data_IF_795190999077
#
_entry.id   IF_795190999077
#
_cell.length_a   1.000
_cell.length_b   1.000
_cell.length_c   1.000
_cell.angle_alpha   90.00
_cell.angle_beta   90.00
_cell.angle_gamma   90.00
#
_symmetry.space_group_name_H-M   'P 1'
#
loop_
_entity.id
_entity.type
_entity.pdbx_description
1 polymer ?
#
# COMPACT_ATOMS: atom_id res chain seq x y z
N UNK A 1 35.42 -25.19 -25.84
CA UNK A 1 33.81 -25.02 -25.12
C UNK A 1 33.99 -24.49 -23.90
N UNK A 2 33.96 -23.05 -23.86
CA UNK A 2 32.74 -22.02 -24.12
C UNK A 2 32.85 -21.45 -23.05
N UNK A 3 33.95 -20.73 -22.69
CA UNK A 3 33.58 -19.98 -21.33
C UNK A 3 34.36 -18.37 -21.35
N UNK A 4 34.03 -17.72 -22.76
CA UNK A 4 34.75 -16.56 -22.99
C UNK A 4 33.95 -15.83 -23.23
N UNK A 5 32.71 -15.12 -23.51
CA UNK A 5 32.03 -14.22 -24.41
C UNK A 5 30.68 -13.67 -24.00
N UNK A 6 30.50 -13.09 -23.05
CA UNK A 6 29.20 -12.21 -22.64
C UNK A 6 29.42 -10.84 -21.40
N UNK A 7 30.73 -10.56 -21.84
CA UNK A 7 31.20 -9.16 -21.09
C UNK A 7 31.30 -8.34 -22.03
N UNK A 8 30.74 -7.66 -22.70
CA UNK A 8 30.20 -6.22 -23.02
C UNK A 8 28.78 -5.70 -22.85
N UNK A 9 28.70 -4.64 -21.58
CA UNK A 9 28.13 -3.66 -22.14
C UNK A 9 26.78 -3.11 -21.80
N UNK A 10 26.43 -2.90 -20.48
CA UNK A 10 26.15 -1.85 -19.78
C UNK A 10 26.51 -1.79 -18.35
N UNK A 11 27.54 -0.66 -18.00
CA UNK A 11 27.36 0.05 -17.44
C UNK A 11 26.51 0.28 -16.24
N UNK A 12 26.38 -0.37 -15.25
CA UNK A 12 25.09 0.02 -14.30
C UNK A 12 26.10 -0.34 -12.92
N UNK A 13 27.18 0.36 -12.39
CA UNK A 13 28.10 0.27 -11.26
C UNK A 13 27.69 1.16 -10.07
N UNK A 14 26.48 1.11 -9.94
CA UNK A 14 26.00 1.52 -8.73
C UNK A 14 23.81 1.15 -9.20
N UNK A 15 23.53 0.36 -8.19
CA UNK A 15 22.34 0.01 -8.08
C UNK A 15 22.01 -1.59 -7.67
N UNK A 16 23.16 -2.50 -7.83
CA UNK A 16 22.62 -3.57 -7.28
C UNK A 16 22.77 -4.44 -6.02
N UNK A 17 23.43 -3.16 -4.87
CA UNK A 17 22.77 -3.51 -3.56
C UNK A 17 21.44 -2.89 -3.57
N UNK A 18 20.46 -2.94 -3.96
CA UNK A 18 18.93 -3.02 -3.75
C UNK A 18 19.02 -3.68 -2.86
N UNK A 19 18.14 -3.12 -1.66
CA UNK A 19 18.63 -3.70 -0.26
C UNK A 19 17.69 -4.71 0.02
N UNK A 20 18.51 -5.97 0.65
CA UNK A 20 17.51 -7.28 0.76
C UNK A 20 16.76 -7.14 1.74
N UNK A 21 16.87 -6.65 2.63
CA UNK A 21 15.39 -5.90 3.19
C UNK A 21 14.34 -5.89 2.87
N UNK A 22 13.80 -5.23 1.71
CA UNK A 22 12.73 -4.74 1.19
C UNK A 22 11.98 -6.00 0.34
N UNK A 23 13.10 -6.70 -0.23
CA UNK A 23 12.67 -8.16 -0.62
C UNK A 23 12.25 -9.04 0.31
N UNK A 24 12.45 -9.40 1.53
CA UNK A 24 12.69 -10.15 2.36
C UNK A 24 11.76 -9.54 3.40
N UNK A 25 10.84 -8.11 3.18
CA UNK A 25 9.82 -7.41 4.19
C UNK A 25 8.51 -8.11 3.19
N UNK A 26 8.49 -7.74 1.84
CA UNK A 26 7.89 -7.68 0.85
C UNK A 26 7.39 -9.51 0.67
N UNK A 27 8.08 -10.13 0.75
CA UNK A 27 8.10 -11.61 0.52
C UNK A 27 6.80 -11.91 2.20
N UNK A 28 7.86 -11.30 3.02
CA UNK A 28 6.96 -11.64 4.43
C UNK A 28 5.62 -11.07 4.75
N UNK A 29 4.86 -10.43 3.80
CA UNK A 29 3.72 -9.86 3.61
C UNK A 29 2.42 -10.39 3.28
N UNK A 30 1.19 -10.54 2.91
CA UNK A 30 0.28 -11.29 2.41
C UNK A 30 0.59 -10.57 1.07
N UNK A 31 1.07 -11.87 0.02
CA UNK A 31 0.95 -11.43 -1.38
C UNK A 31 0.16 -10.52 -2.02
N UNK A 32 -1.08 -10.44 -2.04
CA UNK A 32 -1.47 -8.66 -2.73
C UNK A 32 -0.70 -7.72 -1.79
N UNK A 33 -0.28 -7.42 -0.97
CA UNK A 33 0.79 -6.28 -0.29
C UNK A 33 1.64 -6.33 -1.04
N UNK A 34 2.22 -7.72 -1.09
CA UNK A 34 3.89 -7.52 -1.40
C UNK A 34 3.84 -7.03 -3.07
N UNK A 35 2.77 -7.63 -3.79
CA UNK A 35 2.94 -6.63 -4.98
C UNK A 35 2.38 -5.47 -5.41
N UNK A 36 1.44 -5.21 -4.70
CA UNK A 36 0.86 -3.49 -4.92
C UNK A 36 2.09 -2.84 -4.25
N UNK A 37 2.98 -3.10 -3.14
CA UNK A 37 3.81 -2.73 -2.53
C UNK A 37 5.19 -2.14 -4.05
N UNK A 38 5.29 -3.61 -4.37
CA UNK A 38 6.78 -4.00 -5.20
C UNK A 38 6.12 -2.91 -6.88
N UNK A 39 4.89 -2.65 -6.83
CA UNK A 39 4.64 -1.60 -7.87
C UNK A 39 4.79 -0.57 -7.46
N UNK A 40 4.03 0.10 -6.37
CA UNK A 40 4.45 1.45 -5.61
C UNK A 40 5.45 1.99 -6.09
N UNK A 41 6.90 0.98 -5.38
CA UNK A 41 8.20 1.33 -4.95
C UNK A 41 8.62 1.74 -6.72
N UNK A 42 8.31 1.04 -7.54
CA UNK A 42 8.81 0.83 -9.08
C UNK A 42 8.08 2.58 -10.06
N UNK A 43 7.18 2.95 -9.28
CA UNK A 43 6.69 4.39 -9.31
C UNK A 43 7.45 5.64 -9.51
N UNK A 44 8.50 5.31 -8.48
CA UNK A 44 9.58 6.47 -8.01
C UNK A 44 8.85 7.48 -6.59
N UNK A 45 9.48 7.92 -5.76
CA UNK A 45 9.75 9.03 -4.68
C UNK A 45 8.21 9.79 -4.48
N UNK A 46 8.41 10.53 -5.68
CA UNK A 46 7.23 11.63 -5.67
C UNK A 46 5.89 11.20 -5.55
N UNK A 47 5.60 9.77 -6.29
CA UNK A 47 4.42 8.88 -6.11
C UNK A 47 3.93 8.31 -5.06
N UNK A 48 5.26 7.63 -4.89
CA UNK A 48 5.60 6.88 -3.47
C UNK A 48 4.89 7.54 -2.62
N UNK A 49 5.34 8.97 -2.28
CA UNK A 49 5.10 9.64 -1.29
C UNK A 49 3.98 9.96 -1.15
N UNK A 50 2.86 10.43 -1.85
CA UNK A 50 1.81 10.83 -2.11
C UNK A 50 0.35 9.89 -1.50
N UNK A 51 0.73 8.39 -2.13
CA UNK A 51 0.03 7.26 -1.81
C UNK A 51 0.51 7.01 -0.12
N UNK A 52 1.78 6.47 -0.25
CA UNK A 52 1.87 6.71 1.52
C UNK A 52 1.49 7.68 2.31
N UNK A 53 0.90 8.74 2.36
CA UNK A 53 0.31 9.92 3.00
C UNK A 53 -0.60 8.66 3.19
N UNK A 54 -1.63 9.16 2.13
CA UNK A 54 -2.75 8.19 1.97
C UNK A 54 -2.99 7.09 2.89
N UNK A 55 -2.07 6.58 3.11
CA UNK A 55 -1.48 5.24 3.88
C UNK A 55 -1.51 5.40 5.09
N UNK A 56 -0.96 6.13 5.48
CA UNK A 56 -0.06 6.79 6.90
C UNK A 56 -1.15 7.86 7.68
N UNK A 57 -2.53 8.65 7.00
CA UNK A 57 -3.59 8.55 7.53
C UNK A 57 -4.61 8.18 7.59
N UNK A 58 -4.78 6.85 6.97
CA UNK A 58 -5.40 5.51 7.47
C UNK A 58 -5.33 4.73 8.74
N UNK A 59 -3.69 4.82 8.20
CA UNK A 59 -3.43 3.45 9.85
C UNK A 59 -2.99 4.55 11.07
N UNK A 60 -2.97 6.04 11.11
CA UNK A 60 -2.74 7.01 12.30
C UNK A 60 -4.15 7.09 12.20
N UNK A 61 -4.82 7.03 11.89
CA UNK A 61 -6.86 6.98 12.42
C UNK A 61 -6.76 5.27 12.74
N UNK A 62 -6.47 4.66 12.62
CA UNK A 62 -7.00 3.48 12.94
C UNK A 62 -5.67 2.95 14.00
N UNK A 63 -5.01 3.68 14.39
CA UNK A 63 -3.83 3.78 15.61
C UNK A 63 -3.05 1.88 15.45
N UNK A 64 -2.89 1.69 14.08
CA UNK A 64 -1.55 1.02 13.49
C UNK A 64 -0.56 1.90 13.87
N UNK A 65 0.07 3.28 13.31
CA UNK A 65 0.91 3.84 13.66
C UNK A 65 0.19 4.98 14.59
N UNK A 66 1.39 5.41 15.68
CA UNK A 66 1.20 6.47 15.76
C UNK A 66 1.33 8.03 15.65
N UNK A 67 0.65 8.95 16.06
CA UNK A 67 0.45 10.28 15.34
C UNK A 67 2.36 11.14 15.13
N UNK A 68 2.87 10.91 15.80
CA UNK A 68 4.48 11.22 16.06
C UNK A 68 5.22 10.48 14.82
N UNK A 69 4.98 9.16 14.73
CA UNK A 69 5.66 8.04 14.00
C UNK A 69 5.43 8.52 12.16
N UNK A 70 6.77 8.40 11.76
CA UNK A 70 7.15 9.35 10.00
C UNK A 70 7.33 8.03 9.80
N UNK A 71 6.86 7.28 8.69
CA UNK A 71 6.14 6.58 7.37
C UNK A 71 8.18 6.00 7.12
N UNK A 72 9.19 7.15 6.90
CA UNK A 72 10.47 7.20 6.34
C UNK A 72 10.84 6.48 7.86
N UNK A 73 11.03 6.52 8.88
CA UNK A 73 11.36 6.32 9.88
C UNK A 73 11.12 4.37 10.24
N UNK A 74 9.92 4.25 10.13
CA UNK A 74 9.21 2.77 10.19
C UNK A 74 9.61 2.06 9.23
N UNK A 75 9.40 2.34 8.04
CA UNK A 75 9.88 1.83 6.93
C UNK A 75 11.72 0.85 6.77
N UNK A 76 12.47 2.12 7.26
CA UNK A 76 13.65 2.71 7.28
C UNK A 76 13.92 1.07 8.23
N UNK A 77 13.33 1.14 9.47
CA UNK A 77 13.62 -0.17 10.78
C UNK A 77 13.09 -1.33 10.26
N UNK A 78 12.17 -1.11 9.45
CA UNK A 78 11.66 -2.18 9.11
C UNK A 78 12.43 -2.94 7.88
N UNK A 79 12.79 -2.38 7.31
CA UNK A 79 13.94 -2.60 6.57
C UNK A 79 15.25 -3.86 6.65
N UNK A 80 15.89 -3.12 7.64
CA UNK A 80 17.27 -3.19 8.33
C UNK A 80 16.82 -4.34 9.34
N UNK A 81 15.48 -4.37 10.32
CA UNK A 81 15.29 -5.77 11.10
C UNK A 81 14.87 -6.83 10.14
N UNK A 82 14.16 -6.66 9.15
CA UNK A 82 14.39 -7.96 7.81
C UNK A 82 15.39 -8.25 7.40
N UNK A 83 16.59 -7.43 7.65
CA UNK A 83 18.28 -8.24 7.03
C UNK A 83 18.27 -8.77 8.51
N UNK A 84 18.34 -8.20 9.43
CA UNK A 84 18.61 -9.73 10.45
C UNK A 84 17.13 -10.69 11.03
N UNK A 85 16.18 -10.60 10.23
CA UNK A 85 14.93 -11.86 10.19
C UNK A 85 14.00 -11.67 11.26
N UNK A 86 14.25 -10.55 11.51
CA UNK A 86 12.79 -9.79 12.24
C UNK A 86 11.88 -9.30 11.03
N UNK A 87 11.11 -10.27 10.75
CA UNK A 87 9.41 -10.28 9.77
C UNK A 87 8.36 -10.66 10.56
N UNK A 88 7.16 -9.70 10.34
CA UNK A 88 5.99 -9.91 10.71
C UNK A 88 5.69 -11.80 11.11
N UNK A 89 5.81 -12.35 9.81
CA UNK A 89 5.58 -14.05 9.91
C UNK A 89 6.78 -14.42 11.48
N UNK A 90 7.56 -14.11 11.84
CA UNK A 90 7.94 -14.93 12.79
C UNK A 90 7.56 -14.42 14.44
N UNK A 91 6.45 -13.37 14.73
CA UNK A 91 5.82 -13.17 15.52
C UNK A 91 4.07 -13.56 15.70
N UNK A 92 3.88 -14.31 16.77
CA UNK A 92 2.44 -14.45 17.29
C UNK A 92 1.43 -13.51 16.91
N UNK A 93 1.83 -12.37 17.28
CA UNK A 93 0.96 -10.68 17.14
C UNK A 93 1.76 -9.98 16.83
N UNK A 94 1.11 -8.98 15.77
CA UNK A 94 1.90 -7.81 14.82
C UNK A 94 2.18 -6.85 15.99
N UNK A 95 1.47 -6.80 17.15
CA UNK A 95 2.02 -5.71 18.01
C UNK A 95 3.14 -6.22 18.65
N UNK A 96 3.44 -6.94 18.44
CA UNK A 96 4.75 -7.64 19.27
C UNK A 96 6.03 -7.49 18.73
N UNK A 97 5.75 -7.35 16.95
CA UNK A 97 6.76 -7.33 15.96
C UNK A 97 6.60 -5.66 15.45
N UNK A 98 5.61 -4.61 15.86
CA UNK A 98 5.76 -3.30 15.56
C UNK A 98 6.50 -2.51 16.37
N UNK A 99 6.34 -3.55 18.12
CA UNK A 99 7.85 -3.12 19.00
C UNK A 99 8.71 -3.26 18.89
N UNK A 100 9.14 -3.97 18.59
CA UNK A 100 10.27 -4.53 17.53
C UNK A 100 10.96 -3.89 16.96
N UNK A 101 10.16 -3.64 15.84
CA UNK A 101 10.26 -2.73 15.00
C UNK A 101 10.61 -1.06 15.27
N UNK A 102 10.04 -0.80 16.36
CA UNK A 102 9.90 0.46 16.88
C UNK A 102 11.26 0.63 18.13
N UNK A 103 11.37 -0.17 18.65
CA UNK A 103 12.59 -0.59 19.32
C UNK A 103 14.25 -0.85 18.86
N UNK A 104 13.93 -1.01 17.53
CA UNK A 104 15.25 -1.10 16.37
C UNK A 104 16.25 -0.35 15.90
N UNK A 105 17.49 -0.45 16.62
CA UNK A 105 18.28 0.54 16.59
C UNK A 105 18.99 0.76 14.68
N UNK A 106 18.80 1.72 14.38
CA UNK A 106 18.91 1.53 12.78
C UNK A 106 20.56 1.84 12.81
N UNK A 107 21.15 1.14 11.97
CA UNK A 107 22.74 1.16 11.12
C UNK A 107 22.39 2.91 10.29
N UNK A 108 23.00 3.89 10.51
CA UNK A 108 22.92 5.04 10.04
C UNK A 108 24.08 5.02 8.55
N UNK A 109 24.58 3.96 8.70
CA UNK A 109 25.27 4.16 7.45
C UNK A 109 24.62 3.22 6.25
N UNK A 110 23.99 2.34 6.48
CA UNK A 110 22.90 1.75 5.82
C UNK A 110 21.57 2.60 5.37
N UNK A 111 21.06 3.33 6.58
CA UNK A 111 20.18 4.17 6.18
C UNK A 111 19.90 5.65 5.19
N UNK A 112 21.30 5.88 4.80
CA UNK A 112 21.76 6.59 3.97
C UNK A 112 21.84 5.95 2.99
N UNK A 113 21.93 4.56 2.47
CA UNK A 113 21.59 4.07 1.48
C UNK A 113 20.94 3.59 0.71
N UNK A 114 19.92 4.06 1.66
CA UNK A 114 18.27 2.96 1.00
C UNK A 114 17.35 4.14 0.62
N UNK A 115 16.83 3.98 -0.61
CA UNK A 115 15.95 4.71 -1.32
C UNK A 115 15.01 5.56 -0.65
N UNK A 116 14.58 6.23 -1.01
CA UNK A 116 13.16 6.80 0.22
C UNK A 116 11.90 5.96 -0.52
N UNK A 117 11.90 6.14 -1.61
CA UNK A 117 11.02 4.97 -1.85
C UNK A 117 10.59 3.85 -1.31
N UNK A 118 12.07 3.12 -1.06
CA UNK A 118 12.26 2.11 -0.64
C UNK A 118 11.61 2.25 0.85
N UNK A 119 12.05 3.11 1.63
CA UNK A 119 11.55 3.11 3.22
C UNK A 119 10.25 3.61 3.09
N UNK A 120 9.32 4.35 2.37
CA UNK A 120 8.11 4.77 2.25
C UNK A 120 7.21 3.19 1.90
N UNK A 121 7.28 2.22 0.83
CA UNK A 121 7.25 1.17 0.41
C UNK A 121 7.06 0.26 1.33
N UNK A 122 8.49 -0.12 1.95
CA UNK A 122 8.14 -0.79 3.35
C UNK A 122 7.30 -0.21 4.60
N UNK A 123 7.34 0.75 4.57
CA UNK A 123 6.14 1.75 5.41
C UNK A 123 4.69 1.48 5.55
N UNK A 124 4.59 1.31 3.93
CA UNK A 124 3.12 0.81 3.40
C UNK A 124 2.77 -0.12 3.71
N UNK A 125 3.97 -1.22 3.49
CA UNK A 125 3.40 -2.98 3.46
C UNK A 125 3.59 -3.58 4.93
N UNK A 126 4.41 -2.39 5.99
CA UNK A 126 3.63 -3.18 7.50
C UNK A 126 2.40 -2.32 8.09
N UNK A 127 2.15 -0.69 7.12
CA UNK A 127 0.81 -0.23 7.86
C UNK A 127 -0.18 -1.13 7.10
N UNK A 128 -0.42 -1.24 6.03
CA UNK A 128 -1.21 -2.22 5.02
C UNK A 128 -2.20 -3.77 6.10
N UNK A 129 -0.93 -4.62 6.22
CA UNK A 129 -0.19 -5.36 7.05
C UNK A 129 -0.77 -5.28 8.78
N UNK A 130 -0.66 -4.40 9.59
CA UNK A 130 -0.99 -3.77 10.95
C UNK A 130 -2.64 -3.49 10.71
N UNK A 131 -3.58 -2.80 9.41
CA UNK A 131 -4.53 -2.29 9.18
C UNK A 131 -6.04 -3.40 9.24
N UNK A 132 -4.98 -4.89 8.15
CA UNK A 132 -5.63 -6.39 7.80
C UNK A 132 -6.04 -6.77 9.51
N UNK A 133 -4.83 -6.80 10.45
CA UNK A 133 -4.83 -7.30 11.55
C UNK A 133 -5.74 -6.65 12.42
N UNK A 134 -6.09 -5.35 12.78
CA UNK A 134 -5.84 -4.22 13.58
C UNK A 134 -7.80 -4.71 13.16
N UNK A 135 -8.07 -4.69 12.00
CA UNK A 135 -9.56 -4.29 11.49
C UNK A 135 -10.12 -5.28 11.42
N UNK A 136 -9.81 -6.53 11.24
CA UNK A 136 -10.20 -7.91 11.14
C UNK A 136 -10.16 -8.01 9.67
N UNK A 137 -9.34 -7.83 8.59
CA UNK A 137 -9.80 -7.21 7.26
C UNK A 137 -9.21 -9.07 6.72
N UNK A 138 -9.87 -9.46 5.61
CA UNK A 138 -9.23 -10.70 4.79
C UNK A 138 -7.62 -10.34 4.28
N UNK A 139 -6.82 -11.26 4.45
CA UNK A 139 -5.46 -11.12 4.42
C UNK A 139 -5.20 -11.07 2.85
N UNK A 140 -4.32 -9.99 2.51
CA UNK A 140 -3.97 -9.48 1.22
C UNK A 140 -5.10 -8.34 0.78
N UNK A 141 -6.34 -8.70 1.41
CA UNK A 141 -7.46 -7.38 0.95
C UNK A 141 -6.64 -5.98 0.80
N UNK A 142 -5.79 -5.39 1.84
CA UNK A 142 -5.35 -4.41 1.81
C UNK A 142 -4.49 -3.94 0.84
N UNK A 143 -4.08 -4.93 0.22
CA UNK A 143 -3.21 -4.98 -1.53
C UNK A 143 -4.30 -4.48 -2.57
N UNK A 144 -5.23 -4.44 -2.56
CA UNK A 144 -6.43 -3.77 -3.45
C UNK A 144 -6.93 -2.60 -3.24
N UNK A 145 -6.87 -2.28 -2.09
CA UNK A 145 -7.15 -1.18 -1.62
C UNK A 145 -6.03 -0.37 -1.98
N UNK A 146 -4.40 -0.14 -1.84
CA UNK A 146 -3.34 0.03 -2.21
C UNK A 146 -3.25 0.30 -4.08
N UNK A 147 -3.91 -0.85 -4.09
CA UNK A 147 -4.41 -0.37 -5.98
C UNK A 147 -4.72 0.43 -6.37
N UNK A 148 -5.97 0.86 -5.86
CA UNK A 148 -7.29 1.56 -6.02
C UNK A 148 -6.70 3.09 -5.70
N UNK A 149 -6.04 3.38 -4.70
CA UNK A 149 -5.61 4.51 -4.41
C UNK A 149 -4.02 4.83 -5.60
N UNK A 150 -3.54 3.76 -5.53
CA UNK A 150 -2.44 4.15 -6.82
C UNK A 150 -2.97 4.43 -8.51
N UNK A 151 -4.47 3.97 -8.76
CA UNK A 151 -4.82 4.07 -10.16
C UNK A 151 -5.57 5.38 -9.64
N UNK A 152 -6.21 5.87 -8.61
CA UNK A 152 -6.54 7.40 -9.03
C UNK A 152 -6.80 7.76 -7.49
N UNK A 153 -5.16 8.53 -7.06
CA UNK A 153 -4.81 9.09 -5.94
C UNK A 153 -5.75 10.25 -5.19
N UNK A 154 -6.53 11.36 -6.63
CA UNK A 154 -6.97 12.20 -6.10
C UNK A 154 -8.64 11.77 -5.74
N UNK A 155 -9.18 10.57 -6.24
CA UNK A 155 -10.36 9.61 -5.91
C UNK A 155 -9.87 9.48 -4.53
N UNK A 156 -9.40 8.46 -4.44
CA UNK A 156 -9.09 7.19 -3.13
C UNK A 156 -8.16 8.33 -2.24
N UNK A 157 -8.54 9.89 -2.01
CA UNK A 157 -7.88 10.10 -0.87
C UNK A 157 -7.77 9.80 0.57
N UNK A 158 -7.27 10.06 0.86
CA UNK A 158 -7.24 9.96 2.50
C UNK A 158 -8.87 9.98 3.83
N UNK A 159 -9.25 11.04 3.23
CA UNK A 159 -10.47 11.09 3.96
C UNK A 159 -11.77 9.68 3.19
N UNK A 160 -11.62 9.59 1.90
CA UNK A 160 -12.40 8.74 1.06
C UNK A 160 -11.70 7.13 1.48
N UNK A 161 -10.95 6.93 1.69
CA UNK A 161 -10.19 5.69 2.04
C UNK A 161 -10.79 5.34 3.35
N UNK A 162 -10.37 5.82 4.11
CA UNK A 162 -10.71 6.06 5.83
C UNK A 162 -12.49 5.57 5.69
N UNK A 163 -13.19 6.63 4.98
CA UNK A 163 -14.95 6.33 5.04
C UNK A 163 -14.85 4.81 4.38
N UNK A 164 -14.12 4.12 3.56
CA UNK A 164 -14.61 2.62 2.84
C UNK A 164 -13.51 1.45 4.18
N UNK A 165 -12.56 2.12 4.64
CA UNK A 165 -12.04 1.29 6.10
C UNK A 165 -13.04 1.17 6.92
N UNK A 166 -13.65 2.28 7.45
CA UNK A 166 -14.41 2.39 8.60
C UNK A 166 -16.25 1.69 8.44
N UNK A 167 -16.22 1.56 7.23
CA UNK A 167 -17.77 1.04 6.68
C UNK A 167 -17.17 -0.46 6.22
N UNK A 168 -16.29 -0.98 6.56
CA UNK A 168 -15.16 -2.44 6.71
C UNK A 168 -15.64 -2.69 4.82
N UNK A 169 -15.72 -1.65 4.15
CA UNK A 169 -15.53 -2.52 2.12
C UNK A 169 -15.20 -3.45 1.81
N UNK A 170 -15.31 -4.41 1.01
CA UNK A 170 -14.86 -5.41 0.46
C UNK A 170 -13.87 -4.78 -0.71
N UNK A 171 -12.68 -4.69 -0.35
CA UNK A 171 -12.01 -3.89 -1.60
C UNK A 171 -11.47 -4.93 -2.32
N UNK A 172 -11.97 -6.29 -2.53
CA UNK A 172 -12.03 -7.01 -3.70
C UNK A 172 -13.33 -6.61 -4.55
N UNK A 173 -14.44 -6.58 -4.06
CA UNK A 173 -15.74 -6.24 -4.48
C UNK A 173 -15.60 -4.35 -5.05
N UNK A 174 -14.66 -3.62 -4.40
CA UNK A 174 -14.11 -2.14 -5.42
C UNK A 174 -13.96 -2.34 -6.25
N UNK A 175 -12.53 -3.22 -5.88
CA UNK A 175 -11.91 -3.21 -7.22
C UNK A 175 -12.65 -3.83 -8.49
N UNK A 176 -13.43 -4.69 -8.09
CA UNK A 176 -14.26 -5.81 -9.37
C UNK A 176 -15.54 -4.16 -9.76
N UNK A 177 -15.97 -3.29 -9.14
CA UNK A 177 -17.00 -2.74 -9.55
C UNK A 177 -15.99 -1.91 -10.55
N UNK A 178 -15.01 -1.67 -10.60
CA UNK A 178 -14.41 -0.53 -11.69
C UNK A 178 -13.49 -1.46 -12.52
N UNK A 179 -13.32 -2.73 -12.66
CA UNK A 179 -12.91 -3.60 -13.72
C UNK A 179 -13.82 -3.87 -14.47
N UNK A 180 -15.41 -3.71 -13.94
CA UNK A 180 -16.51 -4.18 -14.63
C UNK A 180 -16.55 -5.91 -13.92
N UNK A 181 -16.45 -6.55 -13.14
CA UNK A 181 -16.48 -7.73 -12.86
C UNK A 181 -17.34 -8.65 -11.90
N UNK A 182 -18.46 -7.40 -11.72
CA UNK A 182 -19.81 -7.39 -11.15
C UNK A 182 -20.51 -8.13 -11.85
N UNK A 183 -21.77 -8.89 -11.41
CA UNK A 183 -22.99 -8.98 -11.89
C UNK A 183 -24.27 -7.51 -11.49
N UNK A 184 -24.63 -7.35 -12.46
CA UNK A 184 -25.87 -6.27 -12.38
C UNK A 184 -26.36 -5.70 -10.62
N UNK A 185 -26.34 -7.01 -9.93
CA UNK A 185 -27.16 -6.62 -8.22
C UNK A 185 -26.28 -6.24 -7.37
N UNK A 186 -24.82 -6.87 -7.68
CA UNK A 186 -23.77 -6.13 -6.87
C UNK A 186 -22.91 -5.03 -7.59
N UNK A 187 -22.98 -4.96 -8.80
CA UNK A 187 -22.55 -3.40 -9.21
C UNK A 187 -23.65 -2.20 -8.73
N UNK A 188 -24.84 -2.38 -8.22
CA UNK A 188 -25.90 -1.54 -7.73
C UNK A 188 -25.50 -1.54 -6.27
N UNK A 189 -25.31 -2.88 -5.72
CA UNK A 189 -24.80 -2.77 -3.77
C UNK A 189 -23.71 -1.68 -3.88
N UNK A 190 -22.33 -2.08 -4.33
CA UNK A 190 -21.77 -1.58 -4.32
C UNK A 190 -21.40 0.01 -4.33
N UNK A 191 -21.79 0.52 -5.73
CA UNK A 191 -22.32 2.00 -6.15
C UNK A 191 -23.07 2.47 -5.27
N UNK A 192 -24.11 2.25 -4.21
CA UNK A 192 -24.47 2.44 -3.67
C UNK A 192 -23.92 3.02 -2.31
N UNK A 193 -23.27 1.63 -1.63
CA UNK A 193 -22.08 2.38 -1.07
C UNK A 193 -21.21 2.80 -1.00
N UNK A 194 -20.41 2.87 -1.94
CA UNK A 194 -19.98 4.12 -2.38
C UNK A 194 -20.92 5.58 -2.34
N UNK A 195 -21.72 5.63 -2.54
CA UNK A 195 -22.08 6.55 -2.49
C UNK A 195 -22.55 7.14 -0.74
N UNK A 196 -23.01 6.29 -0.13
CA UNK A 196 -22.88 6.27 1.23
C UNK A 196 -21.88 6.51 1.99
N UNK A 197 -20.52 6.50 1.72
CA UNK A 197 -18.90 6.58 1.84
C UNK A 197 -18.59 8.22 1.72
N UNK A 198 -19.30 8.22 0.19
CA UNK A 198 -19.13 9.83 -0.24
C UNK A 198 -20.02 10.97 0.91
N UNK A 199 -21.29 10.36 1.04
CA UNK A 199 -22.11 11.46 2.19
C UNK A 199 -21.46 11.19 3.43
N UNK A 200 -20.85 10.45 3.95
CA UNK A 200 -20.31 10.44 5.17
C UNK A 200 -18.97 11.50 5.46
N UNK A 201 -18.93 11.82 4.54
CA UNK A 201 -17.68 12.75 4.89
C UNK A 201 -17.90 14.39 4.68
N UNK A 202 -19.30 14.47 4.88
CA UNK A 202 -19.68 16.04 5.32
C UNK A 202 -19.99 16.92 4.14
N UNK A 203 -19.63 16.97 2.97
CA UNK A 203 -19.50 17.74 2.01
C UNK A 203 -21.53 17.72 1.24
N UNK A 204 -22.03 18.40 0.31
CA UNK A 204 -23.46 18.56 -0.11
C UNK A 204 -23.23 17.35 -1.16
N UNK A 205 -23.09 16.30 -1.06
CA UNK A 205 -23.17 15.25 -2.58
C UNK A 205 -23.88 15.33 -3.59
N UNK A 206 -23.80 15.99 -4.73
CA UNK A 206 -24.59 15.73 -5.76
C UNK A 206 -24.22 14.26 -6.19
N UNK A 207 -25.74 13.38 -6.00
CA UNK A 207 -25.58 11.91 -6.76
C UNK A 207 -25.23 11.75 -8.08
N UNK A 208 -25.42 12.92 -9.01
CA UNK A 208 -25.45 12.68 -10.38
C UNK A 208 -23.94 12.90 -10.77
N UNK A 209 -23.15 13.70 -10.03
CA UNK A 209 -21.95 14.15 -10.26
C UNK A 209 -21.21 12.87 -9.98
N UNK A 210 -21.39 12.35 -8.63
CA UNK A 210 -20.48 10.93 -8.12
C UNK A 210 -20.70 10.23 -8.95
N UNK A 211 -21.86 9.93 -9.40
CA UNK A 211 -22.58 8.83 -10.23
C UNK A 211 -21.45 8.80 -11.54
N UNK A 212 -21.43 10.42 -12.29
CA UNK A 212 -20.70 10.32 -13.23
C UNK A 212 -19.12 10.24 -13.03
N UNK A 213 -17.98 10.61 -12.24
CA UNK A 213 -17.28 10.30 -11.46
C UNK A 213 -16.80 8.98 -11.74
N UNK A 214 -17.74 8.02 -10.92
CA UNK A 214 -17.65 6.56 -10.77
C UNK A 214 -17.51 6.21 -12.12
N UNK A 215 -18.74 6.77 -13.46
CA UNK A 215 -18.52 6.16 -14.26
C UNK A 215 -16.76 6.43 -14.53
N UNK A 216 -16.82 7.13 -15.25
CA UNK A 216 -15.35 8.60 -15.64
C UNK A 216 -14.03 6.94 -14.99
N UNK A 217 -14.00 6.61 -14.37
CA UNK A 217 -13.63 6.19 -13.54
C UNK A 217 -13.09 4.42 -13.32
N UNK A 218 -14.37 4.20 -13.76
CA UNK A 218 -14.19 2.44 -14.66
C UNK A 218 -14.32 2.32 -15.71
N UNK A 219 -14.71 3.75 -16.61
CA UNK A 219 -14.32 3.46 -18.06
C UNK A 219 -12.21 3.50 -18.39
N UNK A 220 -12.02 4.77 -17.42
CA UNK A 220 -10.40 4.63 -17.18
C UNK A 220 -9.69 3.12 -16.64
N UNK A 221 -10.17 2.36 -16.03
CA UNK A 221 -9.94 1.56 -15.54
C UNK A 221 -10.04 0.43 -16.23
N UNK A 222 -11.12 0.49 -17.23
CA UNK A 222 -11.30 -0.84 -18.18
C UNK A 222 -10.23 -0.61 -19.26
N UNK A 223 -9.24 0.76 -19.60
CA UNK A 223 -8.55 1.02 -20.38
C UNK A 223 -7.61 1.15 -20.22
N UNK A 224 -6.83 1.36 -18.92
CA UNK A 224 -5.54 1.55 -18.62
C UNK A 224 -5.17 0.36 -17.76
N UNK A 225 -6.01 -0.43 -17.51
CA UNK A 225 -5.92 -1.50 -15.97
C UNK A 225 -5.53 -1.11 -14.74
N UNK A 226 -6.07 -1.91 -13.89
CA UNK A 226 -6.20 -1.49 -12.63
C UNK A 226 -5.34 -2.65 -11.77
#
# INVERSE_FOLDING_TARGET
MGLWSAVCGIATSVASSVVSGVGKLVGSVATGIGTAVSTLVGKGAAFVGRVASVVENVAKANEVLAPEEKMQDIGEKSIQAADQGIVPQKFEKYEDYMNKIRAFEVDPIKADSVPVEQKLGAAVAVSLQGLEIKLDLPKGSTGNMLRLIMFSPEYFHSGRVRSLVDRRMDFDKVTDYFTGQLDLKDTRAVRDELLTAEKSLGEPVDASAHALSLQALKAKAQQEGL
#
